data_IF_823544398969
#
_entry.id   IF_823544398969
#
_cell.length_a   1.000
_cell.length_b   1.000
_cell.length_c   1.000
_cell.angle_alpha   90.00
_cell.angle_beta   90.00
_cell.angle_gamma   90.00
#
_symmetry.space_group_name_H-M   'P 1'
#
loop_
_entity.id
_entity.type
_entity.pdbx_description
1 polymer ?
#
# COMPACT_ATOMS: atom_id res chain seq x y z
N UNK A 1 -0.72 10.44 25.29
CA UNK A 1 -2.05 9.95 24.67
C UNK A 1 -1.54 9.02 23.52
N UNK A 2 -2.68 8.47 23.05
CA UNK A 2 -2.85 7.59 21.73
C UNK A 2 -2.41 8.32 20.31
N UNK A 3 -1.49 8.25 19.85
CA UNK A 3 -1.38 8.54 18.89
C UNK A 3 -2.33 8.77 18.18
N UNK A 4 -2.76 10.16 17.01
CA UNK A 4 -3.61 10.26 15.80
C UNK A 4 -3.63 8.81 14.87
N UNK A 5 -4.79 8.62 14.35
CA UNK A 5 -4.38 8.40 12.86
C UNK A 5 -3.80 9.36 11.89
N UNK A 6 -3.19 9.00 11.08
CA UNK A 6 -2.14 10.43 9.95
C UNK A 6 -2.56 9.88 8.25
N UNK A 7 -3.92 9.78 8.26
CA UNK A 7 -4.19 9.68 7.04
C UNK A 7 -2.97 10.18 5.99
N UNK A 8 -3.11 11.76 6.22
CA UNK A 8 -1.94 11.86 5.15
C UNK A 8 -0.72 11.61 5.01
N UNK A 9 -0.23 11.53 6.29
CA UNK A 9 1.46 10.90 6.33
C UNK A 9 1.43 9.30 5.46
N UNK A 10 0.20 8.26 6.36
CA UNK A 10 0.29 6.98 5.79
C UNK A 10 0.34 6.64 3.84
N UNK A 11 -0.60 8.24 3.27
CA UNK A 11 -1.17 8.25 2.23
C UNK A 11 0.33 8.86 1.37
N UNK A 12 1.23 9.30 1.75
CA UNK A 12 3.05 9.67 1.69
C UNK A 12 3.67 8.67 1.67
N UNK A 13 3.71 8.42 2.81
CA UNK A 13 4.51 6.79 3.06
C UNK A 13 4.16 5.92 2.03
N UNK A 14 2.99 5.41 1.67
CA UNK A 14 2.74 4.02 0.91
C UNK A 14 2.98 4.37 -0.87
N UNK A 15 2.91 5.94 -1.02
CA UNK A 15 3.03 6.48 -2.34
C UNK A 15 4.67 5.99 -2.58
N UNK A 16 5.51 6.84 -1.24
CA UNK A 16 7.13 6.26 -1.69
C UNK A 16 7.29 5.45 -1.47
N UNK A 17 7.00 4.14 -1.12
CA UNK A 17 7.24 3.03 -0.88
C UNK A 17 7.10 2.28 -1.95
N UNK A 18 6.04 2.19 -2.19
CA UNK A 18 5.10 1.34 -3.96
C UNK A 18 6.08 2.04 -5.01
N UNK A 19 6.51 3.33 -5.10
CA UNK A 19 7.22 3.92 -6.15
C UNK A 19 8.72 3.43 -5.86
N UNK A 20 9.79 3.31 -5.09
CA UNK A 20 10.57 3.16 -5.02
C UNK A 20 10.88 1.36 -5.12
N UNK A 21 9.97 0.54 -5.12
CA UNK A 21 9.78 -0.74 -4.87
C UNK A 21 9.43 -0.59 -6.54
N UNK A 22 8.66 -0.52 -7.46
CA UNK A 22 8.23 -0.84 -8.67
C UNK A 22 9.00 0.62 -10.12
N UNK A 23 9.63 1.03 -9.53
CA UNK A 23 10.39 1.80 -10.16
C UNK A 23 10.70 1.23 -11.56
N UNK A 24 10.75 1.53 -12.65
CA UNK A 24 9.85 3.30 -13.21
C UNK A 24 8.55 3.34 -13.38
N UNK A 25 8.22 2.03 -13.34
CA UNK A 25 6.25 1.87 -12.92
C UNK A 25 6.09 2.92 -12.51
N UNK A 26 5.22 3.88 -13.16
CA UNK A 26 4.09 5.16 -12.01
C UNK A 26 3.34 4.77 -11.23
N UNK A 27 3.29 5.34 -10.11
CA UNK A 27 2.44 5.26 -8.80
C UNK A 27 1.87 6.48 -9.05
N UNK A 28 0.46 6.15 -8.72
CA UNK A 28 -0.54 7.30 -8.30
C UNK A 28 -1.83 6.69 -7.62
N UNK A 29 -1.72 7.76 -6.59
CA UNK A 29 -3.33 7.94 -5.99
C UNK A 29 -4.39 7.66 -6.07
N UNK A 30 -5.48 6.60 -6.21
CA UNK A 30 -6.58 6.38 -6.10
C UNK A 30 -6.90 5.81 -7.93
N UNK A 31 -6.45 6.70 -8.93
CA UNK A 31 -6.82 6.84 -10.29
C UNK A 31 -5.77 7.47 -10.84
N UNK A 32 -5.72 7.19 -12.56
CA UNK A 32 -4.53 7.42 -13.10
C UNK A 32 -5.52 8.05 -14.35
N UNK A 33 -5.22 9.52 -14.72
CA UNK A 33 -5.72 10.05 -16.00
C UNK A 33 -5.62 9.88 -16.99
N UNK A 34 -4.78 8.89 -17.04
CA UNK A 34 -3.61 8.61 -18.99
C UNK A 34 -3.74 7.26 -18.77
N UNK A 35 -4.83 6.19 -17.83
CA UNK A 35 -4.87 5.17 -17.89
C UNK A 35 -4.96 4.74 -19.49
N UNK A 36 -5.43 4.82 -20.45
CA UNK A 36 -5.36 4.76 -21.60
C UNK A 36 -4.40 4.83 -22.52
N UNK A 37 -3.24 5.63 -22.51
CA UNK A 37 -2.15 5.39 -23.08
C UNK A 37 -0.83 4.63 -22.29
N UNK A 38 -1.13 4.28 -20.72
CA UNK A 38 -0.04 4.14 -20.22
C UNK A 38 0.02 2.79 -20.11
N UNK A 39 1.06 1.72 -20.65
CA UNK A 39 1.29 0.36 -20.54
C UNK A 39 0.99 -0.32 -19.02
N UNK A 40 1.51 0.35 -18.39
CA UNK A 40 1.33 -0.52 -16.82
C UNK A 40 1.49 1.09 -15.65
N UNK A 41 1.00 0.66 -14.46
CA UNK A 41 1.00 1.62 -13.63
C UNK A 41 0.23 0.79 -12.28
N UNK A 42 0.34 1.39 -11.37
CA UNK A 42 -0.03 0.88 -10.10
C UNK A 42 -0.38 1.55 -9.47
N UNK A 43 -1.46 1.70 -8.73
CA UNK A 43 -2.37 2.79 -7.65
C UNK A 43 -2.83 2.37 -6.47
N UNK A 44 -2.81 3.03 -5.98
CA UNK A 44 -3.40 2.55 -4.12
C UNK A 44 -4.32 3.38 -3.36
N UNK A 45 -4.93 3.04 -2.64
CA UNK A 45 -6.22 3.66 -1.89
C UNK A 45 -6.09 2.79 -0.37
N UNK A 46 -6.05 4.37 0.08
CA UNK A 46 -6.17 4.00 1.56
C UNK A 46 -8.05 3.61 2.06
N UNK A 47 -7.89 2.56 1.96
CA UNK A 47 -9.43 2.06 2.34
C UNK A 47 -9.72 2.06 3.87
N UNK A 48 -8.95 1.99 4.82
CA UNK A 48 -9.25 1.86 6.66
C UNK A 48 -8.12 2.22 7.02
N UNK A 49 -8.51 2.89 8.39
CA UNK A 49 -7.55 2.62 9.42
C UNK A 49 -8.00 1.93 10.30
N UNK A 50 -7.51 0.82 11.31
CA UNK A 50 -8.21 0.51 12.40
C UNK A 50 -7.14 0.86 13.26
N UNK A 51 -7.76 1.49 14.47
CA UNK A 51 -6.66 1.45 15.67
C UNK A 51 -7.36 1.03 16.82
N UNK A 52 -6.26 0.24 17.39
CA UNK A 52 -6.29 -0.81 18.49
C UNK A 52 -5.78 -0.38 19.67
N UNK A 53 -6.59 0.13 20.35
CA UNK A 53 -6.19 0.90 21.78
C UNK A 53 -6.51 -0.40 22.96
N UNK A 54 -5.31 -0.44 23.68
CA UNK A 54 -5.12 -1.28 24.74
C UNK A 54 -5.73 -0.53 25.94
N UNK A 55 -6.25 -1.46 27.08
CA UNK A 55 -7.32 -0.87 27.98
C UNK A 55 -6.64 -1.49 29.04
N UNK A 56 -6.60 -0.55 30.40
CA UNK A 56 -6.37 -1.42 31.44
C UNK A 56 -4.62 -0.47 31.93
N UNK A 57 -3.72 0.01 30.80
CA UNK A 57 -2.60 0.79 30.96
C UNK A 57 -3.32 2.25 31.30
N UNK A 58 -3.14 2.31 32.70
CA UNK A 58 -4.36 4.12 32.88
C UNK A 58 -3.24 4.86 32.46
N UNK A 59 -1.72 4.97 31.90
CA UNK A 59 -0.64 5.86 31.74
C UNK A 59 -0.23 5.37 30.61
N UNK A 60 -1.02 4.44 30.01
CA UNK A 60 -0.11 3.92 29.18
C UNK A 60 -0.51 4.56 27.61
N UNK A 61 -0.04 5.29 26.81
CA UNK A 61 -1.41 5.59 25.30
C UNK A 61 -1.04 4.84 24.28
N UNK A 62 -0.58 3.48 24.16
CA UNK A 62 -0.13 2.97 23.54
C UNK A 62 -1.39 2.33 22.73
N UNK A 63 -1.31 2.38 21.29
CA UNK A 63 -2.04 1.98 20.32
C UNK A 63 -1.18 1.10 19.36
N UNK A 64 -2.06 0.77 18.25
CA UNK A 64 -1.32 0.03 16.98
C UNK A 64 -2.21 0.50 15.85
N UNK A 65 -2.01 1.29 15.24
CA UNK A 65 -2.35 1.74 13.97
C UNK A 65 -2.36 0.67 13.10
N UNK A 66 -3.46 0.47 12.50
CA UNK A 66 -3.56 -0.90 11.20
C UNK A 66 -4.31 0.20 9.70
N UNK A 67 -3.44 0.98 9.29
CA UNK A 67 -3.90 1.16 7.78
C UNK A 67 -3.91 -0.44 6.68
N UNK A 68 -4.85 0.02 6.27
CA UNK A 68 -5.08 -1.06 5.30
C UNK A 68 -5.30 -0.25 3.93
N UNK A 69 -4.18 -0.40 2.71
CA UNK A 69 -3.97 0.17 1.77
C UNK A 69 -4.94 -0.85 0.48
N UNK A 70 -5.26 -0.69 -0.31
CA UNK A 70 -6.06 -1.59 -1.54
C UNK A 70 -5.24 -0.85 -2.41
N UNK A 71 -4.10 -2.00 -3.34
CA UNK A 71 -2.97 -1.81 -4.51
C UNK A 71 -3.87 -2.73 -5.59
N UNK A 72 -3.96 -1.81 -6.49
CA UNK A 72 -4.20 -1.55 -7.90
C UNK A 72 -2.99 -2.07 -8.79
N UNK A 73 -2.83 -3.21 -9.39
CA UNK A 73 -1.71 -3.25 -10.64
C UNK A 73 -2.68 -3.60 -11.64
N UNK A 74 -2.14 -2.23 -12.93
CA UNK A 74 -3.11 -2.26 -14.02
C UNK A 74 -1.73 -2.45 -15.28
N UNK A 75 -2.17 -3.41 -16.05
CA UNK A 75 -1.05 -3.59 -17.19
C UNK A 75 -1.70 -4.21 -18.51
N UNK A 76 -0.73 -3.56 -19.56
CA UNK A 76 -1.75 -3.81 -20.85
C UNK A 76 -1.53 -5.61 -21.24
N UNK A 77 -0.42 -6.57 -20.68
CA UNK A 77 0.35 -7.45 -20.55
C UNK A 77 -0.03 -8.01 -19.40
N UNK A 78 -0.79 -9.53 -19.44
CA UNK A 78 -1.13 -9.64 -18.02
C UNK A 78 -0.14 -10.24 -17.36
N UNK A 79 1.02 -10.55 -17.57
CA UNK A 79 2.58 -11.30 -17.01
C UNK A 79 2.98 -9.88 -16.31
N UNK A 80 2.91 -8.87 -17.09
CA UNK A 80 3.60 -7.87 -16.41
C UNK A 80 3.13 -7.52 -15.30
N UNK A 81 1.56 -7.78 -14.77
CA UNK A 81 0.68 -7.34 -13.98
C UNK A 81 1.41 -8.77 -12.75
N UNK A 82 1.63 -9.81 -12.80
CA UNK A 82 1.98 -11.04 -12.14
C UNK A 82 3.58 -10.18 -11.52
N UNK A 83 4.50 -10.06 -12.28
CA UNK A 83 5.51 -9.60 -12.49
C UNK A 83 5.64 -8.42 -11.19
N UNK A 84 4.98 -7.35 -11.72
CA UNK A 84 5.12 -5.96 -10.99
C UNK A 84 4.67 -6.81 -9.26
N UNK A 85 3.17 -7.61 -9.19
CA UNK A 85 2.72 -8.35 -7.74
C UNK A 85 4.30 -8.63 -7.14
N UNK A 86 4.48 -9.32 -7.64
CA UNK A 86 5.69 -10.29 -6.93
C UNK A 86 6.61 -9.97 -6.66
N UNK A 87 6.86 -8.34 -7.47
CA UNK A 87 8.15 -7.57 -6.51
C UNK A 87 7.76 -6.79 -5.54
N UNK A 88 6.20 -6.18 -5.81
CA UNK A 88 5.15 -6.12 -4.19
C UNK A 88 5.37 -7.04 -3.01
N UNK A 89 5.23 -8.17 -3.78
CA UNK A 89 5.27 -9.00 -2.74
C UNK A 89 6.33 -9.64 -1.93
N UNK A 90 7.66 -9.87 -2.66
CA UNK A 90 8.40 -10.09 -2.06
C UNK A 90 9.30 -8.98 -1.31
N UNK A 91 9.02 -7.71 -1.63
CA UNK A 91 9.52 -6.56 -1.00
C UNK A 91 9.25 -6.26 0.01
N UNK A 92 7.57 -6.49 0.24
CA UNK A 92 6.84 -5.67 1.19
C UNK A 92 6.31 -6.83 2.13
N UNK A 93 6.17 -8.13 1.82
CA UNK A 93 5.42 -8.72 2.77
C UNK A 93 6.75 -9.01 3.82
N UNK A 94 5.95 -9.17 5.38
CA UNK A 94 6.28 -9.56 6.31
C UNK A 94 7.33 -8.61 6.75
N UNK A 95 7.61 -6.53 5.66
CA UNK A 95 8.43 -6.46 5.96
C UNK A 95 8.67 -5.43 7.41
N UNK A 96 9.62 -5.42 8.18
CA UNK A 96 9.54 -4.77 9.05
C UNK A 96 11.20 -3.47 9.01
N UNK A 97 10.73 -2.36 9.74
CA UNK A 97 11.45 -1.54 9.75
C UNK A 97 10.80 0.26 9.33
N UNK A 98 11.82 0.96 8.66
CA UNK A 98 11.36 2.47 8.24
C UNK A 98 10.26 2.05 7.21
N UNK A 99 9.45 2.28 6.76
CA UNK A 99 8.22 2.18 6.18
C UNK A 99 8.33 4.30 5.24
N UNK A 100 8.30 4.35 3.81
CA UNK A 100 7.97 5.78 3.40
C UNK A 100 8.89 6.39 3.36
N UNK A 101 9.95 6.33 3.43
CA UNK A 101 11.32 6.86 3.57
C UNK A 101 11.87 7.78 4.30
N UNK A 102 12.96 8.58 4.71
CA UNK A 102 13.58 9.54 5.41
C UNK A 102 12.63 10.57 6.22
N UNK A 103 11.97 11.13 5.22
CA UNK A 103 11.22 12.27 5.30
C UNK A 103 9.93 12.05 5.70
N UNK A 104 8.64 11.42 5.02
CA UNK A 104 7.52 10.89 5.79
C UNK A 104 7.67 9.92 6.26
N UNK A 105 8.47 9.08 6.58
CA UNK A 105 8.32 7.88 6.41
C UNK A 105 8.26 7.43 8.24
N UNK A 106 7.56 6.42 8.55
CA UNK A 106 7.49 5.90 9.99
C UNK A 106 8.24 3.98 10.74
N UNK A 107 8.38 4.09 11.58
CA UNK A 107 8.26 2.24 11.62
C UNK A 107 7.08 1.69 11.92
N UNK A 108 7.22 0.57 10.91
CA UNK A 108 6.49 -0.30 10.71
C UNK A 108 6.67 -1.58 11.80
N UNK A 109 6.01 -2.02 12.22
CA UNK A 109 6.71 -3.74 13.42
C UNK A 109 6.69 -4.78 12.17
N UNK A 110 5.41 -4.78 11.08
CA UNK A 110 5.02 -5.03 10.12
C UNK A 110 4.14 -5.18 8.79
N UNK A 111 4.27 -5.74 7.28
CA UNK A 111 3.75 -5.33 6.82
C UNK A 111 2.83 -6.48 6.67
N UNK A 112 1.44 -6.86 6.07
CA UNK A 112 1.39 -7.99 5.63
C UNK A 112 0.36 -7.56 3.93
N UNK A 113 1.19 -8.64 3.60
CA UNK A 113 0.39 -7.90 2.00
C UNK A 113 -0.60 -9.48 1.40
N UNK A 114 -1.89 -9.28 1.04
CA UNK A 114 -2.73 -10.52 0.41
C UNK A 114 -2.63 -9.97 -1.05
N UNK A 115 -2.36 -11.51 -1.61
CA UNK A 115 -2.57 -11.18 -3.50
C UNK A 115 -3.86 -11.88 -3.38
N UNK A 116 -5.14 -10.60 -3.90
CA UNK A 116 -6.52 -10.89 -3.87
C UNK A 116 -6.95 -11.70 -5.05
N UNK A 117 -7.04 -11.13 -6.00
CA UNK A 117 -7.05 -11.72 -7.13
C UNK A 117 -6.64 -10.67 -8.63
N UNK A 118 -6.82 -11.51 -9.40
CA UNK A 118 -6.59 -10.69 -11.27
C UNK A 118 -8.18 -10.99 -11.72
N UNK A 119 -7.75 -9.96 -12.46
CA UNK A 119 -9.02 -9.70 -14.09
C UNK A 119 -8.55 -8.80 -15.01
N UNK A 120 -9.47 -8.80 -15.84
CA UNK A 120 -9.56 -8.19 -16.93
C UNK A 120 -10.73 -7.59 -17.57
N UNK A 121 -10.22 -6.14 -17.64
CA UNK A 121 -11.02 -5.32 -18.06
C UNK A 121 -11.14 -5.44 -20.22
N UNK A 122 -12.43 -5.75 -20.25
CA UNK A 122 -12.62 -5.86 -21.44
C UNK A 122 -12.50 -3.96 -22.47
N UNK A 123 -13.19 -3.39 -21.86
CA UNK A 123 -13.82 -2.03 -22.40
C UNK A 123 -12.03 -1.43 -22.38
N UNK A 124 -11.50 -1.25 -21.76
CA UNK A 124 -9.80 -0.63 -21.34
C UNK A 124 -8.69 -1.45 -21.62
N UNK A 125 -9.27 -2.70 -21.79
CA UNK A 125 -7.87 -4.05 -22.34
C UNK A 125 -7.02 -3.86 -21.39
N UNK A 126 -6.93 -3.57 -20.23
CA UNK A 126 -6.33 -3.68 -18.80
C UNK A 126 -6.07 -4.64 -18.31
N UNK A 127 -5.29 -5.71 -17.85
CA UNK A 127 -5.01 -6.51 -16.65
C UNK A 127 -5.26 -5.85 -15.55
N UNK A 128 -5.69 -6.31 -14.26
CA UNK A 128 -5.61 -6.13 -13.25
C UNK A 128 -5.55 -7.33 -12.34
N UNK A 129 -4.59 -6.69 -11.22
CA UNK A 129 -4.26 -7.56 -10.19
C UNK A 129 -4.13 -6.82 -8.66
N UNK A 130 -5.00 -6.87 -7.79
CA UNK A 130 -5.49 -6.51 -6.51
C UNK A 130 -4.54 -7.07 -5.31
N UNK A 131 -4.03 -6.22 -4.30
CA UNK A 131 -3.16 -6.86 -3.49
C UNK A 131 -4.06 -5.85 -2.16
N UNK A 132 -3.90 -6.40 -0.86
CA UNK A 132 -4.40 -5.53 -0.11
C UNK A 132 -2.90 -5.83 0.87
N UNK A 133 -2.76 -4.17 1.33
CA UNK A 133 -1.69 -4.14 2.42
C UNK A 133 -2.19 -3.45 3.75
N UNK A 134 -1.62 -4.21 4.56
CA UNK A 134 -2.20 -3.63 5.77
C UNK A 134 -0.65 -3.34 6.90
N UNK A 135 -0.38 -2.22 7.83
CA UNK A 135 0.87 -2.21 8.15
C UNK A 135 0.03 -2.18 9.56
N UNK A 136 1.33 -2.47 10.44
CA UNK A 136 0.69 -2.24 12.10
C UNK A 136 2.22 -1.30 12.47
N UNK A 137 1.57 -0.47 12.95
CA UNK A 137 1.98 0.74 13.79
C UNK A 137 2.13 1.20 15.25
N UNK A 138 3.14 0.59 15.37
CA UNK A 138 3.19 0.85 16.96
C UNK A 138 3.21 2.33 17.47
N UNK A 139 2.23 2.89 18.13
CA UNK A 139 2.29 4.30 18.82
C UNK A 139 2.47 4.62 20.10
#
# INVERSE_FOLDING_TARGET
MATQQNPVQYAKAIQYQLQSIVTPVPVYATFNRNFAIEPKFVTWMLRNVHQEVFTGQSQSNKSIDRPIFQISIFTQVIEDGFTISNQILQSLHGYSGLFGGATNGFWIAKADVQWLYNSYDNEDKLGQVFLDCTLDIPT
#
